data_IF_426703748337
#
_entry.id   IF_426703748337
#
_cell.length_a   1.000
_cell.length_b   1.000
_cell.length_c   1.000
_cell.angle_alpha   90.00
_cell.angle_beta   90.00
_cell.angle_gamma   90.00
#
_symmetry.space_group_name_H-M   'P 1'
#
loop_
_entity.id
_entity.type
_entity.pdbx_description
1 polymer ?
#
# COMPACT_ATOMS: atom_id res chain seq x y z
N UNK A 1 91.64 -17.15 23.60
CA UNK A 1 90.42 -16.49 24.68
C UNK A 1 90.21 -14.98 23.79
N UNK A 2 89.37 -15.30 23.08
CA UNK A 2 89.35 -13.57 22.06
C UNK A 2 87.98 -13.70 21.45
N UNK A 3 87.19 -12.65 22.51
CA UNK A 3 85.57 -11.96 22.50
C UNK A 3 85.73 -11.57 20.69
N UNK A 4 84.91 -11.69 20.07
CA UNK A 4 84.63 -11.38 18.61
C UNK A 4 82.85 -10.98 19.62
N UNK A 5 82.03 -9.87 19.35
CA UNK A 5 80.80 -8.99 19.09
C UNK A 5 80.99 -9.18 17.45
N UNK A 6 79.47 -9.57 17.00
CA UNK A 6 78.71 -9.56 15.89
C UNK A 6 77.70 -9.12 15.32
N UNK A 7 77.81 -7.98 15.42
CA UNK A 7 76.57 -7.21 14.40
C UNK A 7 75.82 -7.68 13.36
N UNK A 8 75.00 -7.65 13.54
CA UNK A 8 73.94 -8.63 12.59
C UNK A 8 73.32 -7.15 11.25
N UNK A 9 72.90 -7.65 10.46
CA UNK A 9 72.99 -6.18 9.10
C UNK A 9 71.49 -6.15 9.24
N UNK A 10 70.92 -4.68 8.93
CA UNK A 10 70.38 -3.90 8.65
C UNK A 10 69.51 -4.69 7.04
N UNK A 11 68.15 -5.14 6.99
CA UNK A 11 67.56 -5.56 5.66
C UNK A 11 66.70 -4.39 5.98
N UNK A 12 66.79 -3.48 4.59
CA UNK A 12 66.01 -2.68 4.14
C UNK A 12 65.13 -3.74 3.03
N UNK A 13 63.69 -2.87 3.98
CA UNK A 13 62.74 -3.61 3.09
C UNK A 13 61.94 -2.45 1.75
N UNK A 14 62.52 -3.29 0.62
CA UNK A 14 61.78 -2.37 -0.62
C UNK A 14 60.08 -2.79 -0.89
N UNK A 15 59.89 -1.26 -1.07
CA UNK A 15 58.36 -1.24 -1.13
C UNK A 15 58.22 -1.59 -2.83
N UNK A 16 57.04 -2.63 -3.28
CA UNK A 16 56.89 -3.08 -4.79
C UNK A 16 55.19 -2.63 -4.70
N UNK A 17 55.06 -1.88 -5.82
CA UNK A 17 53.69 -1.31 -5.90
C UNK A 17 53.18 -2.75 -6.48
N UNK A 18 51.79 -3.43 -5.83
CA UNK A 18 50.97 -4.00 -6.34
C UNK A 18 49.69 -3.72 -7.44
N UNK A 19 49.86 -4.40 -8.54
CA UNK A 19 48.64 -4.19 -9.20
C UNK A 19 46.95 -4.63 -8.93
N UNK A 20 46.41 -3.31 -9.14
CA UNK A 20 44.53 -3.83 -9.64
C UNK A 20 43.99 -5.36 -9.35
N UNK A 21 43.13 -5.28 -8.20
CA UNK A 21 42.09 -5.62 -8.98
C UNK A 21 40.75 -4.90 -8.18
N UNK A 22 40.16 -4.37 -9.66
CA UNK A 22 39.21 -3.63 -8.93
C UNK A 22 38.00 -4.14 -9.28
N UNK A 23 37.50 -5.43 -8.07
CA UNK A 23 36.22 -5.57 -7.05
C UNK A 23 35.13 -4.26 -7.82
N UNK A 24 34.97 -4.13 -8.66
CA UNK A 24 33.89 -3.31 -9.33
C UNK A 24 32.46 -3.39 -8.39
N UNK A 25 32.22 -3.24 -6.86
CA UNK A 25 31.25 -2.84 -6.06
C UNK A 25 30.45 -2.45 -6.97
N UNK A 26 29.48 -3.16 -7.65
CA UNK A 26 28.04 -2.75 -7.88
C UNK A 26 27.84 -1.25 -7.76
N UNK A 27 27.51 0.19 -8.35
CA UNK A 27 26.66 1.12 -8.04
C UNK A 27 25.90 0.75 -6.99
N UNK A 28 26.50 0.89 -5.55
CA UNK A 28 25.19 1.48 -4.52
C UNK A 28 24.51 2.30 -4.46
N UNK A 29 23.46 2.87 -5.19
CA UNK A 29 22.55 3.71 -5.50
C UNK A 29 22.34 4.18 -4.12
N UNK A 30 23.32 5.57 -3.72
CA UNK A 30 23.06 5.71 -2.57
C UNK A 30 22.22 7.01 -2.33
N UNK A 31 21.16 6.23 -2.21
CA UNK A 31 19.83 7.18 -1.82
C UNK A 31 19.20 6.51 -0.52
N UNK A 32 19.87 6.10 0.52
CA UNK A 32 19.41 5.52 1.45
C UNK A 32 19.69 7.26 2.33
N UNK A 33 18.51 7.96 2.68
CA UNK A 33 18.50 8.65 3.86
C UNK A 33 18.71 8.66 5.18
N UNK A 34 19.36 7.12 5.44
CA UNK A 34 19.66 7.09 6.93
C UNK A 34 18.46 7.25 7.82
N UNK A 35 17.58 7.49 8.13
CA UNK A 35 16.54 7.80 8.73
C UNK A 35 16.24 6.23 9.51
N UNK A 36 15.37 5.90 10.54
CA UNK A 36 14.83 4.62 10.85
C UNK A 36 16.28 3.73 11.25
N UNK A 37 17.84 4.47 11.17
CA UNK A 37 18.79 3.28 11.28
C UNK A 37 18.93 2.90 12.52
N UNK A 38 18.34 2.97 13.96
CA UNK A 38 18.55 2.62 15.39
C UNK A 38 17.60 1.97 15.47
N UNK A 39 17.79 0.72 16.74
CA UNK A 39 17.26 -0.26 16.09
C UNK A 39 16.43 -0.42 17.70
N UNK A 40 15.12 0.11 16.98
CA UNK A 40 13.78 0.74 18.46
C UNK A 40 13.02 -0.83 18.11
N UNK A 41 12.98 -1.36 19.80
CA UNK A 41 11.65 -2.10 20.19
C UNK A 41 10.34 -1.69 20.24
N UNK A 42 9.66 -2.46 20.76
CA UNK A 42 8.22 -2.22 20.95
C UNK A 42 8.04 -0.85 22.19
N UNK A 43 7.23 0.11 21.85
CA UNK A 43 7.23 0.47 23.22
C UNK A 43 6.43 -0.02 24.32
N UNK A 44 7.15 0.12 25.75
CA UNK A 44 6.50 -0.40 26.89
C UNK A 44 5.48 0.53 27.60
N UNK A 45 5.39 1.76 26.88
CA UNK A 45 4.21 2.55 27.09
C UNK A 45 3.58 3.53 26.06
N UNK A 46 2.47 3.87 25.66
CA UNK A 46 1.94 4.45 24.76
C UNK A 46 3.05 6.08 25.09
N UNK A 47 2.77 6.80 24.27
CA UNK A 47 3.00 8.38 24.54
C UNK A 47 1.68 9.43 23.88
N UNK A 48 1.30 9.36 25.34
CA UNK A 48 -0.18 9.90 25.51
C UNK A 48 0.24 11.66 24.87
N UNK A 49 1.34 11.89 25.37
CA UNK A 49 1.89 13.24 24.65
C UNK A 49 3.20 13.52 24.09
N UNK A 50 3.17 13.81 23.38
CA UNK A 50 4.58 14.16 22.46
C UNK A 50 4.95 16.00 22.11
N UNK A 51 6.34 16.00 22.36
CA UNK A 51 7.25 16.80 21.95
C UNK A 51 7.21 16.83 20.54
N UNK A 52 6.69 18.04 20.13
CA UNK A 52 6.76 18.69 18.84
C UNK A 52 7.64 19.66 18.87
N UNK A 53 8.84 20.02 17.59
CA UNK A 53 9.69 20.81 17.62
C UNK A 53 8.58 22.41 17.37
N UNK A 54 9.44 23.40 18.04
CA UNK A 54 8.63 24.72 17.96
C UNK A 54 7.30 24.65 17.94
N UNK A 55 6.48 23.73 18.81
CA UNK A 55 4.97 23.86 18.87
C UNK A 55 5.14 23.51 21.25
N UNK A 56 6.37 22.56 21.31
CA UNK A 56 5.73 21.52 22.81
C UNK A 56 5.37 20.75 23.11
N UNK A 57 4.68 20.49 23.99
CA UNK A 57 4.39 19.33 24.23
C UNK A 57 2.96 19.54 23.72
N UNK A 58 1.76 18.26 23.10
CA UNK A 58 0.63 18.33 22.44
C UNK A 58 0.29 16.91 22.50
N UNK A 59 -0.77 16.33 22.68
CA UNK A 59 -1.50 15.47 23.00
C UNK A 59 -1.63 14.44 21.47
N UNK A 60 -1.38 13.13 22.22
CA UNK A 60 -1.24 12.52 20.69
C UNK A 60 -2.41 11.94 19.91
N UNK A 61 -3.42 11.45 20.42
CA UNK A 61 -4.77 10.93 20.43
C UNK A 61 -5.75 12.12 19.79
N UNK A 62 -5.64 13.12 20.53
CA UNK A 62 -6.39 14.26 20.53
C UNK A 62 -6.16 15.50 19.60
N UNK A 63 -5.39 15.89 19.42
CA UNK A 63 -4.31 17.13 18.50
C UNK A 63 -3.28 16.68 17.65
N UNK A 64 -2.44 15.80 17.87
CA UNK A 64 -1.30 15.64 17.15
C UNK A 64 -1.65 14.45 15.57
N UNK A 65 -1.85 13.73 15.69
CA UNK A 65 -2.44 12.89 14.92
C UNK A 65 -3.56 12.81 14.11
N UNK A 66 -4.77 13.70 14.35
CA UNK A 66 -5.73 14.62 13.73
C UNK A 66 -5.31 15.06 12.35
N UNK A 67 -4.26 16.23 13.70
CA UNK A 67 -3.78 17.28 12.20
C UNK A 67 -2.34 16.68 11.70
N UNK A 68 -1.98 15.87 11.66
CA UNK A 68 -0.64 14.56 10.86
C UNK A 68 -2.04 14.57 9.65
N UNK A 69 -3.20 13.73 9.83
CA UNK A 69 -3.47 12.74 9.14
C UNK A 69 -4.85 13.88 8.09
N UNK A 70 -4.72 14.47 8.60
CA UNK A 70 -5.64 16.00 7.95
C UNK A 70 -5.08 16.68 6.67
N UNK A 71 -3.19 16.80 7.38
CA UNK A 71 -2.57 17.35 6.60
C UNK A 71 -1.72 16.74 5.45
N UNK A 72 -1.53 15.18 5.75
CA UNK A 72 -1.59 14.33 4.50
C UNK A 72 -1.95 13.67 3.79
N UNK A 73 -3.26 13.63 4.27
CA UNK A 73 -4.09 12.96 3.49
C UNK A 73 -5.80 13.06 3.45
N UNK A 74 -5.99 14.71 3.61
CA UNK A 74 -7.02 15.35 3.31
C UNK A 74 -8.21 14.71 2.25
N UNK A 75 -9.25 14.32 2.87
CA UNK A 75 -10.86 13.77 1.90
C UNK A 75 -9.77 12.48 1.49
N UNK A 76 -9.42 11.40 2.02
CA UNK A 76 -9.20 10.27 2.09
C UNK A 76 -10.38 9.65 3.12
N UNK A 77 -10.79 8.47 2.53
CA UNK A 77 -11.81 7.36 3.19
C UNK A 77 -11.30 7.09 5.04
N UNK A 78 -12.29 6.41 5.74
CA UNK A 78 -11.93 6.40 6.67
C UNK A 78 -10.73 4.87 6.94
N UNK A 79 -10.80 4.06 6.26
CA UNK A 79 -9.78 2.71 5.94
C UNK A 79 -8.17 3.70 5.92
N UNK A 80 -8.25 4.23 4.74
CA UNK A 80 -7.06 4.55 4.29
C UNK A 80 -6.76 5.91 5.75
N UNK A 81 -7.27 6.46 6.15
CA UNK A 81 -7.32 7.56 7.53
C UNK A 81 -6.93 6.87 8.70
N UNK A 82 -7.27 5.41 9.18
CA UNK A 82 -6.64 5.21 9.90
C UNK A 82 -5.13 3.79 9.77
N UNK A 83 -5.15 3.17 8.18
CA UNK A 83 -4.08 3.15 7.96
C UNK A 83 -2.95 4.29 8.62
N UNK A 84 -3.40 5.55 7.94
CA UNK A 84 -2.18 7.04 7.77
C UNK A 84 -2.18 7.07 9.10
N UNK A 85 -2.77 6.80 10.17
CA UNK A 85 -2.94 7.10 11.51
C UNK A 85 -2.25 6.56 12.26
N UNK A 86 -2.16 4.70 12.16
CA UNK A 86 -1.41 3.66 12.16
C UNK A 86 0.25 3.91 11.83
N UNK A 87 0.30 4.61 11.06
CA UNK A 87 1.80 4.68 10.29
C UNK A 87 2.30 6.25 10.89
N UNK A 88 1.91 7.23 10.82
CA UNK A 88 1.90 8.46 11.91
C UNK A 88 2.63 8.02 13.11
N UNK A 89 1.60 7.36 13.85
CA UNK A 89 1.60 6.97 15.17
C UNK A 89 3.26 6.33 15.59
N UNK A 90 3.58 5.04 14.69
CA UNK A 90 4.47 4.33 14.36
C UNK A 90 5.88 5.45 14.25
N UNK A 91 5.57 6.37 13.11
CA UNK A 91 6.67 7.55 13.44
C UNK A 91 6.72 8.17 14.49
N UNK A 92 5.87 8.75 14.82
CA UNK A 92 5.98 9.48 16.67
C UNK A 92 6.22 8.76 17.58
N UNK A 93 6.09 7.51 17.50
CA UNK A 93 6.75 6.88 18.81
C UNK A 93 8.31 6.68 18.20
N UNK A 94 8.52 5.95 17.14
CA UNK A 94 10.36 6.10 17.30
C UNK A 94 10.91 7.42 17.45
N UNK A 95 10.08 8.27 16.72
CA UNK A 95 11.25 9.66 17.19
C UNK A 95 10.83 10.09 18.69
N UNK A 96 9.88 9.44 19.84
CA UNK A 96 9.50 9.57 20.94
C UNK A 96 10.59 8.88 21.39
N UNK A 97 11.34 7.50 21.23
CA UNK A 97 11.91 6.93 21.85
C UNK A 97 13.42 7.07 21.78
N UNK A 98 13.48 7.20 20.39
CA UNK A 98 14.62 8.08 20.24
C UNK A 98 15.75 9.46 20.43
N UNK A 99 15.35 10.23 19.75
CA UNK A 99 14.97 11.69 20.22
C UNK A 99 14.82 12.41 21.29
N UNK A 100 12.99 12.04 21.90
CA UNK A 100 12.51 12.43 22.76
C UNK A 100 11.55 13.89 22.12
N UNK A 101 11.56 13.64 20.76
CA UNK A 101 10.72 14.72 20.11
C UNK A 101 10.77 14.61 18.40
N UNK A 102 9.30 14.83 18.26
CA UNK A 102 9.33 14.89 16.73
C UNK A 102 9.61 16.21 15.79
N UNK A 103 10.03 16.52 14.61
CA UNK A 103 9.96 17.29 13.48
C UNK A 103 8.85 17.77 13.27
N UNK A 104 8.26 18.97 12.89
CA UNK A 104 7.27 19.34 12.18
C UNK A 104 7.45 19.93 10.50
N UNK A 105 7.17 18.95 9.81
CA UNK A 105 7.69 19.27 8.05
C UNK A 105 8.28 17.87 7.34
N UNK A 106 8.72 18.36 6.17
CA UNK A 106 9.02 17.03 5.30
C UNK A 106 9.97 15.97 5.27
N UNK A 107 10.91 16.11 6.48
CA UNK A 107 11.89 15.74 7.29
C UNK A 107 11.42 14.35 8.58
N UNK A 108 10.22 15.01 9.08
CA UNK A 108 9.10 14.58 9.80
C UNK A 108 8.04 13.92 9.13
N UNK A 109 7.31 14.68 9.63
CA UNK A 109 5.76 14.52 9.72
C UNK A 109 5.18 16.19 9.64
N UNK A 110 4.04 16.31 8.85
CA UNK A 110 3.79 17.71 8.40
C UNK A 110 2.40 17.62 9.74
N UNK A 111 2.76 18.28 10.97
CA UNK A 111 1.62 18.61 11.73
C UNK A 111 0.74 19.81 11.47
N UNK A 112 1.65 21.32 11.17
CA UNK A 112 1.13 22.52 11.06
C UNK A 112 1.23 22.62 9.20
N UNK A 113 0.04 22.38 8.54
CA UNK A 113 -0.57 22.85 7.49
C UNK A 113 -1.72 23.89 8.12
N UNK A 114 -1.98 24.27 6.35
CA UNK A 114 -3.58 25.01 6.58
C UNK A 114 -4.67 24.30 6.84
N UNK A 115 -4.82 23.21 6.63
CA UNK A 115 -6.03 22.24 6.99
C UNK A 115 -6.20 22.06 8.19
N UNK A 116 -7.28 22.21 8.76
CA UNK A 116 -8.10 22.00 9.95
C UNK A 116 -9.03 20.10 10.35
N UNK A 117 -8.17 19.18 11.22
CA UNK A 117 -9.25 17.80 11.71
C UNK A 117 -10.43 17.98 11.87
N UNK A 118 -11.37 17.40 10.39
CA UNK A 118 -12.45 16.91 10.24
C UNK A 118 -12.82 15.95 11.57
N UNK A 119 -14.36 15.09 11.33
CA UNK A 119 -14.83 14.35 12.12
C UNK A 119 -14.01 13.20 11.56
N UNK A 120 -13.78 12.85 10.58
CA UNK A 120 -13.52 11.50 9.95
C UNK A 120 -11.65 11.29 10.30
N UNK A 121 -11.44 12.38 10.53
CA UNK A 121 -9.68 12.20 11.40
C UNK A 121 -9.50 11.86 12.68
N UNK A 122 -10.56 12.74 13.37
CA UNK A 122 -11.01 12.29 14.66
C UNK A 122 -11.18 10.77 15.22
N UNK A 123 -12.21 10.31 14.13
CA UNK A 123 -12.92 8.98 14.06
C UNK A 123 -11.78 7.86 13.64
N UNK A 124 -10.95 8.43 13.08
CA UNK A 124 -9.76 7.43 12.26
C UNK A 124 -8.94 6.90 13.67
N UNK A 125 -8.21 7.83 14.23
CA UNK A 125 -7.67 8.25 15.00
C UNK A 125 -8.20 7.58 16.25
N UNK A 126 -9.71 7.71 16.60
CA UNK A 126 -10.17 7.00 18.05
C UNK A 126 -9.96 5.62 17.88
N UNK A 127 -10.71 4.97 16.49
CA UNK A 127 -10.74 3.80 16.34
C UNK A 127 -9.33 2.74 16.13
N UNK A 128 -8.60 3.50 16.50
CA UNK A 128 -6.76 3.20 16.00
C UNK A 128 -6.03 3.98 16.98
N UNK A 129 -6.74 3.95 18.17
CA UNK A 129 -6.04 4.36 19.72
C UNK A 129 -4.96 3.56 19.79
N UNK A 130 -3.70 3.95 20.21
CA UNK A 130 -2.47 3.56 20.67
C UNK A 130 -2.01 2.45 19.40
N UNK A 131 -2.63 2.04 18.37
CA UNK A 131 -1.94 1.04 17.28
C UNK A 131 -0.88 1.51 16.75
N UNK A 132 0.49 0.98 16.46
CA UNK A 132 1.49 1.24 15.70
C UNK A 132 1.90 -0.23 15.08
N UNK A 133 2.78 -0.06 14.00
CA UNK A 133 3.26 -1.05 13.58
C UNK A 133 4.41 -1.90 14.10
N UNK A 134 4.48 -3.01 13.87
CA UNK A 134 5.82 -3.65 14.68
C UNK A 134 5.87 -5.09 14.28
N UNK A 135 7.27 -5.29 13.66
CA UNK A 135 7.83 -6.74 13.01
C UNK A 135 8.49 -7.62 13.94
N UNK A 136 8.03 -8.41 14.23
CA UNK A 136 8.21 -9.46 16.14
C UNK A 136 8.46 -8.27 17.24
N UNK A 137 9.72 -8.19 17.42
CA UNK A 137 9.81 -7.50 18.85
C UNK A 137 10.32 -5.83 18.59
N UNK A 138 10.43 -5.45 16.95
CA UNK A 138 10.92 -4.03 16.81
C UNK A 138 8.97 -3.25 16.47
N UNK A 139 9.37 -2.08 16.64
CA UNK A 139 8.92 -1.22 16.47
C UNK A 139 9.30 -0.93 14.59
N UNK A 140 8.50 -0.89 13.84
CA UNK A 140 8.47 -0.33 12.43
C UNK A 140 8.15 0.78 12.16
N UNK A 141 8.99 1.81 11.29
CA UNK A 141 8.71 3.05 11.12
C UNK A 141 8.05 3.07 9.66
N UNK A 142 7.32 3.88 9.69
CA UNK A 142 5.83 3.58 9.48
C UNK A 142 6.26 4.70 8.23
N UNK A 143 7.61 4.58 7.37
CA UNK A 143 7.09 5.75 5.78
C UNK A 143 6.11 5.73 5.17
N UNK A 144 5.45 7.28 4.62
CA UNK A 144 4.99 6.95 3.82
C UNK A 144 5.02 8.21 3.25
N UNK A 145 4.23 8.42 1.45
CA UNK A 145 4.45 9.66 1.00
C UNK A 145 3.23 9.69 -0.09
N UNK A 146 3.21 11.22 -0.88
CA UNK A 146 1.82 11.38 -1.56
C UNK A 146 1.70 9.77 -2.63
N UNK A 147 2.48 9.44 -3.48
CA UNK A 147 2.50 8.35 -4.58
C UNK A 147 2.34 8.86 -5.90
N UNK A 148 1.15 8.18 -6.11
CA UNK A 148 0.72 8.48 -7.62
C UNK A 148 -0.87 8.90 -7.59
N UNK A 149 -1.03 10.37 -7.77
CA UNK A 149 -2.36 11.00 -7.67
C UNK A 149 -3.36 10.31 -8.87
N UNK A 150 -2.68 9.34 -10.14
CA UNK A 150 -3.47 8.72 -10.79
C UNK A 150 -3.42 7.68 -10.72
N UNK A 151 -2.91 6.78 -9.84
CA UNK A 151 -3.30 5.40 -9.37
C UNK A 151 -4.86 5.23 -9.53
N UNK A 152 -4.66 3.98 -9.89
CA UNK A 152 -5.94 2.99 -10.31
C UNK A 152 -6.23 1.57 -9.91
N UNK A 153 -7.40 1.26 -9.41
CA UNK A 153 -8.07 -0.07 -9.25
C UNK A 153 -7.84 -1.13 -10.44
N UNK A 154 -7.86 -2.11 -10.24
CA UNK A 154 -7.93 -2.98 -8.80
C UNK A 154 -6.65 -3.51 -8.01
N UNK A 155 -5.28 -2.86 -8.93
CA UNK A 155 -4.14 -3.62 -8.32
C UNK A 155 -3.72 -2.26 -7.30
N UNK A 156 -4.09 -0.90 -7.66
CA UNK A 156 -3.66 -0.08 -6.80
C UNK A 156 -1.98 0.48 -6.77
N UNK A 157 -1.50 -0.46 -7.83
CA UNK A 157 0.29 0.11 -7.57
C UNK A 157 0.71 1.81 -8.57
N UNK A 158 1.25 2.17 -7.83
CA UNK A 158 1.73 3.60 -8.39
C UNK A 158 2.54 3.46 -9.61
N UNK A 159 2.35 4.46 -10.66
CA UNK A 159 3.08 4.34 -12.09
C UNK A 159 3.89 5.50 -12.16
N UNK A 160 3.41 6.97 -11.80
CA UNK A 160 3.90 7.73 -11.89
C UNK A 160 3.81 8.94 -10.75
N UNK A 161 4.85 9.79 -11.46
CA UNK A 161 4.72 10.79 -9.59
C UNK A 161 6.42 10.73 -8.85
N UNK A 162 6.70 12.06 -8.46
CA UNK A 162 7.79 12.08 -7.66
C UNK A 162 8.08 11.00 -6.14
N UNK A 163 7.67 10.80 -6.00
CA UNK A 163 7.85 9.96 -5.10
C UNK A 163 7.55 8.88 -5.05
N UNK A 164 6.73 8.22 -5.37
CA UNK A 164 6.49 6.82 -6.13
C UNK A 164 7.95 6.11 -6.34
N UNK A 165 9.06 6.89 -6.31
CA UNK A 165 10.21 5.87 -6.37
C UNK A 165 10.91 5.28 -4.39
N UNK A 166 10.30 5.74 -4.09
CA UNK A 166 10.35 5.36 -2.76
C UNK A 166 8.91 4.51 -2.19
N UNK A 167 8.03 4.68 -2.72
CA UNK A 167 6.27 3.41 -2.58
C UNK A 167 7.27 2.02 -2.71
N UNK A 168 6.67 1.24 -1.60
CA UNK A 168 6.71 -0.26 -1.68
C UNK A 168 5.66 -1.36 -2.05
N UNK A 169 5.61 -1.90 -3.00
CA UNK A 169 3.99 -2.72 -3.07
C UNK A 169 5.19 -4.66 -2.51
N UNK A 170 4.48 -4.43 -0.87
CA UNK A 170 4.82 -5.62 -0.18
C UNK A 170 3.72 -6.95 -0.54
N UNK A 171 2.19 -6.41 -1.01
CA UNK A 171 1.13 -7.54 -0.95
C UNK A 171 1.98 -9.21 -1.38
N UNK A 172 1.37 -9.75 -0.26
CA UNK A 172 1.84 -11.40 0.12
C UNK A 172 3.23 -11.59 0.10
N UNK A 173 4.25 -10.65 0.49
CA UNK A 173 4.91 -10.33 0.69
C UNK A 173 5.75 -10.82 2.13
N UNK A 174 6.65 -11.53 2.56
CA UNK A 174 7.01 -12.01 3.68
C UNK A 174 8.22 -12.21 4.67
N UNK A 175 8.55 -11.95 5.85
CA UNK A 175 10.02 -11.69 5.72
C UNK A 175 11.14 -11.52 4.95
N UNK A 176 12.50 -12.17 4.46
CA UNK A 176 13.35 -11.21 3.34
C UNK A 176 12.50 -10.94 1.73
N UNK A 177 11.40 -11.21 1.71
CA UNK A 177 10.65 -10.86 0.68
C UNK A 177 10.51 -10.03 0.43
N UNK A 178 10.04 -8.81 1.72
CA UNK A 178 9.75 -7.43 2.16
C UNK A 178 10.49 -6.72 1.62
N UNK A 179 10.56 -6.37 0.63
CA UNK A 179 10.64 -4.88 -0.33
C UNK A 179 10.92 -3.66 0.83
N UNK A 180 12.34 -3.17 1.56
CA UNK A 180 12.23 -1.98 2.16
C UNK A 180 12.43 -0.63 1.24
N UNK A 181 11.95 0.49 1.84
CA UNK A 181 11.99 1.79 1.15
C UNK A 181 13.51 2.62 1.34
N UNK A 182 13.45 3.17 0.17
CA UNK A 182 15.14 3.56 0.16
C UNK A 182 14.82 4.63 1.21
N UNK A 183 13.54 5.62 1.63
CA UNK A 183 13.47 6.84 2.80
C UNK A 183 13.97 6.57 3.86
N UNK A 184 14.59 5.24 4.14
CA UNK A 184 15.13 4.32 5.51
C UNK A 184 16.36 3.73 4.99
N UNK A 185 16.97 3.38 6.10
CA UNK A 185 18.18 2.25 6.66
C UNK A 185 17.73 0.80 5.63
N UNK A 186 18.52 0.24 4.54
CA UNK A 186 18.03 -0.60 4.04
C UNK A 186 19.14 -1.85 4.41
N UNK A 187 18.59 -3.08 4.79
CA UNK A 187 19.72 -4.16 5.50
C UNK A 187 19.32 -4.31 6.81
N UNK A 188 20.53 -5.40 7.77
CA UNK A 188 20.94 -5.48 8.82
C UNK A 188 21.18 -4.29 9.56
N UNK A 189 21.21 -3.71 10.74
CA UNK A 189 19.98 -4.07 11.31
C UNK A 189 18.45 -4.10 11.12
N UNK A 190 18.19 -2.83 10.37
CA UNK A 190 16.89 -2.00 9.46
C UNK A 190 15.92 -3.27 9.27
N UNK A 191 16.02 -4.39 8.85
CA UNK A 191 15.13 -4.95 8.21
C UNK A 191 13.49 -4.78 8.93
N UNK A 192 13.66 -5.23 10.38
CA UNK A 192 12.07 -4.66 10.94
C UNK A 192 11.86 -3.35 11.16
N UNK A 193 13.06 -2.47 11.03
CA UNK A 193 12.33 -1.11 11.58
C UNK A 193 11.78 -0.27 10.24
N UNK A 194 12.35 -0.82 9.00
CA UNK A 194 12.19 -0.27 7.99
C UNK A 194 11.63 -1.19 7.09
N UNK A 195 10.12 -1.34 6.84
CA UNK A 195 9.26 -2.69 6.05
C UNK A 195 9.05 -2.36 4.73
N UNK A 196 9.03 -1.08 4.37
CA UNK A 196 8.34 -0.33 2.92
C UNK A 196 8.38 1.01 3.38
N UNK A 197 7.09 1.70 2.41
CA UNK A 197 6.79 2.75 2.01
C UNK A 197 5.31 3.18 1.91
N UNK A 198 3.85 3.40 2.52
CA UNK A 198 2.90 3.46 2.29
C UNK A 198 2.85 4.64 1.09
N UNK A 199 1.77 3.98 -0.28
CA UNK A 199 1.44 5.61 -1.21
C UNK A 199 0.15 6.64 -0.55
N UNK A 200 0.10 7.46 -0.15
CA UNK A 200 -1.21 8.33 0.16
C UNK A 200 -2.35 7.61 -0.63
N UNK A 201 -2.48 7.86 -1.97
CA UNK A 201 -2.96 7.72 -3.11
C UNK A 201 -3.28 6.63 -3.44
N UNK A 202 -2.28 5.25 -3.55
CA UNK A 202 -2.77 4.21 -3.57
C UNK A 202 -3.57 3.42 -2.23
N UNK A 203 -3.36 3.89 -0.87
CA UNK A 203 -3.92 3.68 -0.08
C UNK A 203 -5.63 4.00 -0.65
N UNK A 204 -6.05 5.30 -0.80
CA UNK A 204 -6.98 5.61 -1.01
C UNK A 204 -7.77 4.92 -2.04
N UNK A 205 -7.22 4.44 -3.19
CA UNK A 205 -7.46 3.60 -4.49
C UNK A 205 -7.77 1.96 -3.96
N UNK A 206 -7.02 1.38 -2.78
CA UNK A 206 -7.41 0.15 -2.10
C UNK A 206 -8.36 0.11 -1.02
N UNK A 207 -8.31 1.42 -0.62
CA UNK A 207 -10.07 1.53 0.06
C UNK A 207 -11.24 1.11 -0.54
N UNK A 208 -11.61 1.68 -1.58
CA UNK A 208 -12.07 2.21 -3.10
C UNK A 208 -12.01 0.84 -3.54
N UNK A 209 -11.18 0.00 -3.67
CA UNK A 209 -11.66 -1.54 -3.78
C UNK A 209 -11.91 -2.25 -2.64
N UNK A 210 -12.61 -1.59 -1.41
CA UNK A 210 -12.66 -2.58 -0.68
C UNK A 210 -11.89 -3.63 1.01
N UNK A 211 -10.34 -2.89 0.51
CA UNK A 211 -9.60 -3.06 1.62
C UNK A 211 -9.46 -2.34 2.89
N UNK A 212 -9.52 -3.56 3.92
CA UNK A 212 -9.41 -2.54 5.01
C UNK A 212 -8.19 -1.43 5.52
N UNK A 213 -7.91 -1.14 6.49
CA UNK A 213 -7.07 -0.54 6.92
C UNK A 213 -5.51 -1.52 7.17
N UNK A 214 -6.09 -2.94 7.68
CA UNK A 214 -5.01 -3.60 8.18
C UNK A 214 -4.65 -4.02 6.69
N UNK A 215 -5.31 -4.57 5.86
CA UNK A 215 -5.10 -4.73 5.19
C UNK A 215 -4.17 -3.60 4.10
N UNK A 216 -4.47 -2.18 3.76
CA UNK A 216 -3.95 -1.54 3.20
C UNK A 216 -2.40 -1.73 4.04
N UNK A 217 -2.45 -1.80 5.15
CA UNK A 217 -0.96 -1.59 6.14
C UNK A 217 -0.37 -3.48 5.61
N UNK A 218 -0.58 -3.61 5.02
CA UNK A 218 0.47 -4.96 4.79
C UNK A 218 0.19 -4.74 3.50
N UNK A 219 -0.29 -4.61 2.42
CA UNK A 219 0.39 -3.87 1.27
C UNK A 219 1.37 -3.65 0.93
N UNK A 220 1.18 -2.24 2.08
CA UNK A 220 2.89 -1.76 2.14
C UNK A 220 3.76 -2.21 2.82
N UNK A 221 4.00 -3.26 3.63
CA UNK A 221 4.64 -3.18 4.67
C UNK A 221 5.33 -4.41 5.23
N UNK A 222 4.05 -5.80 4.54
CA UNK A 222 4.14 -7.13 4.16
C UNK A 222 3.19 -7.40 5.19
N UNK A 223 2.96 -9.03 4.73
CA UNK A 223 1.76 -9.66 4.70
C UNK A 223 1.88 -10.03 6.53
N UNK A 224 3.02 -10.48 7.04
CA UNK A 224 3.50 -10.28 8.59
C UNK A 224 3.98 -8.92 9.11
N UNK A 225 3.34 -7.97 8.86
CA UNK A 225 3.50 -6.75 9.83
C UNK A 225 2.71 -7.29 10.76
N UNK A 226 2.94 -6.62 12.10
CA UNK A 226 1.71 -6.45 12.96
C UNK A 226 1.18 -5.08 13.19
N UNK A 227 0.12 -5.33 13.36
CA UNK A 227 -0.51 -3.79 13.79
C UNK A 227 -1.04 -4.23 15.76
N UNK A 228 -0.25 -3.80 16.70
CA UNK A 228 -0.51 -3.92 17.95
C UNK A 228 -0.75 -2.63 18.40
N UNK A 229 -0.99 -2.52 19.90
CA UNK A 229 -1.67 -1.60 20.78
C UNK A 229 -1.19 -1.48 21.98
N UNK A 230 -0.07 -0.41 21.68
CA UNK A 230 0.65 0.29 23.24
C UNK A 230 0.17 0.08 24.11
N UNK A 231 0.87 -0.50 25.55
CA UNK A 231 0.03 -0.22 26.89
C UNK A 231 0.04 0.97 27.32
N UNK A 232 -0.80 1.29 27.83
CA UNK A 232 -1.23 2.36 28.63
C UNK A 232 -2.98 3.09 28.36
N UNK A 233 -3.26 4.08 28.87
CA UNK A 233 -4.40 4.35 28.39
C UNK A 233 -4.23 5.80 28.23
N UNK A 234 -4.13 6.16 26.76
CA UNK A 234 -4.14 7.64 26.47
C UNK A 234 -5.54 8.07 26.21
N UNK A 235 -5.66 9.57 26.34
CA UNK A 235 -7.60 9.85 25.89
C UNK A 235 -7.50 9.74 24.70
N UNK A 236 -8.60 9.32 23.86
CA UNK A 236 -9.02 9.10 22.92
C UNK A 236 -10.08 10.10 22.39
N UNK A 237 -10.44 10.35 21.15
CA UNK A 237 -11.63 11.26 20.46
C UNK A 237 -12.60 10.52 20.85
N UNK A 238 -13.51 10.84 21.92
CA UNK A 238 -14.62 10.06 22.34
C UNK A 238 -15.65 10.39 20.72
N UNK A 239 -15.63 8.83 19.93
CA UNK A 239 -16.67 8.70 19.14
C UNK A 239 -18.09 8.63 20.15
N UNK A 240 -18.99 9.62 20.49
CA UNK A 240 -20.25 9.51 20.65
C UNK A 240 -20.97 7.97 20.21
N UNK A 241 -21.09 6.81 20.51
CA UNK A 241 -21.96 5.88 19.95
C UNK A 241 -23.86 6.45 19.73
N UNK A 242 -23.76 7.99 19.92
CA UNK A 242 -24.84 8.11 19.35
C UNK A 242 -25.45 8.54 18.41
N UNK A 243 -25.67 7.27 17.58
CA UNK A 243 -26.37 6.96 16.28
C UNK A 243 -25.10 6.19 15.51
N UNK A 244 -25.72 5.06 14.80
CA UNK A 244 -24.74 4.50 13.70
C UNK A 244 -24.83 5.83 12.84
N UNK A 245 -23.67 6.32 12.48
CA UNK A 245 -23.65 6.96 10.89
C UNK A 245 -23.83 5.55 10.14
N UNK A 246 -25.45 5.53 9.69
CA UNK A 246 -25.55 5.05 8.57
C UNK A 246 -24.60 5.39 7.77
N UNK A 247 -23.81 4.41 7.25
CA UNK A 247 -23.33 5.05 5.61
C UNK A 247 -23.22 5.91 5.13
N UNK A 248 -22.99 7.38 5.09
CA UNK A 248 -23.02 8.33 4.74
C UNK A 248 -23.73 8.10 3.30
N UNK A 249 -25.00 8.31 3.15
CA UNK A 249 -25.84 7.84 2.01
C UNK A 249 -24.41 8.67 0.70
N UNK A 250 -23.80 8.07 0.10
CA UNK A 250 -23.34 8.29 -1.02
C UNK A 250 -23.98 9.67 -1.66
N UNK A 251 -23.39 10.78 -1.52
CA UNK A 251 -24.27 11.73 -2.10
C UNK A 251 -25.29 11.47 -3.45
N UNK A 252 -26.12 11.46 -3.00
CA UNK A 252 -27.47 11.58 -3.89
C UNK A 252 -26.96 12.50 -4.66
N UNK A 253 -26.66 12.50 -6.50
CA UNK A 253 -26.17 13.45 -6.90
C UNK A 253 -26.88 15.18 -6.20
N UNK A 254 -25.98 15.82 -5.74
CA UNK A 254 -26.76 17.17 -5.21
C UNK A 254 -26.64 17.70 -7.33
N UNK A 255 -27.69 18.04 -7.68
CA UNK A 255 -27.51 18.78 -9.34
C UNK A 255 -26.90 19.49 -9.01
N UNK A 256 -25.65 19.24 -9.73
CA UNK A 256 -24.84 20.27 -10.43
C UNK A 256 -25.05 21.53 -11.05
N UNK A 257 -24.64 22.46 -10.30
CA UNK A 257 -24.91 23.84 -10.95
C UNK A 257 -25.08 23.61 -12.09
N UNK A 258 -26.46 23.88 -13.19
CA UNK A 258 -26.39 23.67 -14.14
C UNK A 258 -25.58 24.36 -14.97
N UNK A 259 -24.98 24.07 -16.05
CA UNK A 259 -24.02 24.77 -16.93
C UNK A 259 -24.72 25.54 -17.83
N UNK A 260 -24.25 27.00 -17.62
CA UNK A 260 -25.01 27.68 -18.44
C UNK A 260 -24.90 26.92 -19.89
N UNK A 261 -26.09 26.69 -20.85
CA UNK A 261 -25.62 26.23 -22.19
C UNK A 261 -24.78 26.82 -23.07
N UNK A 262 -23.81 26.50 -23.42
CA UNK A 262 -22.89 27.13 -24.68
C UNK A 262 -23.00 25.93 -25.41
N UNK A 263 -23.51 26.11 -26.53
CA UNK A 263 -24.27 24.89 -27.54
C UNK A 263 -23.20 23.99 -28.28
N UNK A 264 -23.24 22.79 -27.53
CA UNK A 264 -22.50 21.87 -28.31
C UNK A 264 -23.34 21.12 -28.94
N UNK A 265 -23.82 21.15 -30.09
CA UNK A 265 -24.65 20.18 -31.01
C UNK A 265 -24.27 18.32 -31.05
N UNK A 266 -23.83 18.05 -30.02
CA UNK A 266 -22.79 16.73 -30.81
C UNK A 266 -23.45 15.85 -30.11
N UNK A 267 -24.49 15.33 -31.23
CA UNK A 267 -25.00 13.58 -30.49
C UNK A 267 -24.66 12.43 -31.63
N UNK A 268 -25.12 11.61 -30.78
CA UNK A 268 -24.82 9.75 -31.75
C UNK A 268 -26.03 9.68 -32.41
N UNK A 269 -27.22 10.26 -32.67
CA UNK A 269 -28.36 9.95 -33.39
C UNK A 269 -28.17 9.92 -34.76
N UNK A 270 -28.33 8.95 -35.32
CA UNK A 270 -28.06 8.74 -36.75
C UNK A 270 -26.27 8.44 -37.19
N UNK A 271 -25.52 8.70 -36.46
CA UNK A 271 -24.05 8.13 -36.62
C UNK A 271 -23.40 7.28 -35.60
N UNK A 272 -23.76 6.11 -35.15
CA UNK A 272 -23.47 4.86 -34.60
C UNK A 272 -22.76 4.46 -35.55
N UNK A 273 -21.36 3.77 -35.24
CA UNK A 273 -20.46 3.09 -35.54
C UNK A 273 -19.62 3.87 -36.64
N UNK A 274 -19.82 5.17 -36.44
CA UNK A 274 -18.78 6.61 -36.99
C UNK A 274 -17.46 6.23 -36.64
N UNK A 275 -16.25 5.97 -37.55
CA UNK A 275 -15.05 6.46 -36.77
C UNK A 275 -14.80 7.72 -36.57
N UNK A 276 -15.37 8.79 -37.13
CA UNK A 276 -15.11 10.08 -36.86
C UNK A 276 -15.27 11.13 -35.89
N UNK A 277 -15.39 11.61 -35.21
CA UNK A 277 -15.47 12.33 -34.16
C UNK A 277 -17.38 13.10 -34.67
N UNK A 278 -17.93 13.30 -33.44
CA UNK A 278 -19.20 13.85 -33.84
C UNK A 278 -19.48 15.04 -34.34
N UNK A 279 -20.29 15.49 -35.56
CA UNK A 279 -19.75 16.91 -35.79
C UNK A 279 -20.98 18.17 -34.36
N UNK A 280 -19.63 18.53 -34.71
CA UNK A 280 -19.57 20.34 -33.21
C UNK A 280 -19.48 19.55 -32.03
N UNK A 281 -18.60 18.53 -31.88
CA UNK A 281 -18.00 18.23 -30.20
C UNK A 281 -16.79 18.97 -30.23
N UNK A 282 -16.65 19.76 -29.17
CA UNK A 282 -15.93 20.40 -28.40
C UNK A 282 -15.82 20.21 -27.15
N UNK A 283 -14.62 19.34 -26.09
CA UNK A 283 -13.42 18.40 -26.86
C UNK A 283 -14.34 17.36 -27.41
N UNK A 284 -13.73 17.16 -28.40
CA UNK A 284 -14.19 15.69 -29.42
C UNK A 284 -14.53 14.54 -29.17
N UNK A 285 -15.62 13.89 -29.64
CA UNK A 285 -16.46 13.00 -28.96
C UNK A 285 -16.42 11.86 -30.25
N UNK A 286 -16.38 10.72 -29.77
CA UNK A 286 -16.99 9.35 -30.86
C UNK A 286 -18.26 8.87 -30.29
N UNK A 287 -18.92 7.88 -31.68
CA UNK A 287 -19.86 7.43 -31.38
C UNK A 287 -19.89 5.72 -32.13
N UNK A 288 -18.52 5.22 -32.27
CA UNK A 288 -17.95 3.60 -32.66
C UNK A 288 -17.95 3.34 -31.25
N UNK A 289 -17.89 1.66 -31.35
CA UNK A 289 -17.63 0.95 -29.93
C UNK A 289 -16.49 0.47 -29.40
N UNK A 290 -15.36 1.69 -29.72
CA UNK A 290 -14.35 1.90 -29.51
C UNK A 290 -14.26 2.87 -28.34
N UNK A 291 -15.22 3.73 -28.21
CA UNK A 291 -15.00 4.86 -27.66
C UNK A 291 -15.39 4.46 -25.89
N UNK A 292 -15.69 3.69 -25.40
CA UNK A 292 -16.32 3.22 -24.28
C UNK A 292 -14.40 3.00 -23.90
N UNK A 293 -13.77 2.53 -24.55
CA UNK A 293 -12.33 1.85 -24.08
C UNK A 293 -11.39 2.89 -23.99
N UNK A 294 -11.55 4.03 -24.85
CA UNK A 294 -10.81 4.65 -24.86
C UNK A 294 -11.59 6.17 -24.24
N UNK A 295 -13.11 6.40 -23.40
CA UNK A 295 -13.63 7.13 -22.76
C UNK A 295 -13.80 8.47 -22.92
N UNK A 296 -13.92 8.06 -24.83
CA UNK A 296 -14.05 9.83 -25.48
C UNK A 296 -15.58 9.61 -26.05
N UNK A 297 -17.05 8.78 -25.34
CA UNK A 297 -18.12 8.46 -25.78
C UNK A 297 -18.45 9.97 -25.84
N UNK A 298 -19.51 10.18 -27.06
CA UNK A 298 -20.75 11.80 -26.68
C UNK A 298 -21.53 11.01 -25.85
N UNK A 299 -22.21 12.54 -25.14
CA UNK A 299 -22.91 11.66 -23.89
C UNK A 299 -23.93 11.32 -24.23
N UNK A 300 -24.49 11.01 -25.51
CA UNK A 300 -26.08 10.31 -25.93
C UNK A 300 -25.63 8.63 -26.71
N UNK A 301 -24.70 8.51 -26.59
CA UNK A 301 -24.34 7.83 -27.17
C UNK A 301 -24.94 6.04 -26.62
N UNK A 302 -25.35 5.82 -25.32
CA UNK A 302 -25.91 4.92 -25.18
C UNK A 302 -27.46 4.87 -25.29
N UNK A 303 -28.02 6.33 -25.41
CA UNK A 303 -29.09 6.12 -25.66
C UNK A 303 -29.11 6.27 -27.21
N UNK A 304 -28.45 6.73 -27.91
CA UNK A 304 -28.40 6.72 -29.57
C UNK A 304 -28.22 5.47 -30.00
N UNK A 305 -27.17 4.64 -29.55
CA UNK A 305 -26.55 3.77 -30.49
C UNK A 305 -26.57 2.01 -29.61
N UNK A 306 -27.01 2.33 -27.96
CA UNK A 306 -26.70 1.46 -27.18
C UNK A 306 -27.94 0.25 -27.38
N UNK A 307 -29.11 0.64 -28.35
CA UNK A 307 -30.09 0.22 -28.46
C UNK A 307 -30.11 -0.78 -30.52
N UNK A 308 -28.82 -1.24 -30.37
CA UNK A 308 -29.30 -2.86 -31.18
C UNK A 308 -27.95 -4.06 -30.69
N UNK A 309 -28.65 -5.41 -30.68
CA UNK A 309 -27.57 -6.29 -30.68
C UNK A 309 -26.90 -6.07 -29.14
N UNK A 310 -27.41 -6.80 -27.71
CA UNK A 310 -27.01 -8.22 -27.11
C UNK A 310 -28.26 -8.96 -27.09
N UNK A 311 -28.09 -10.07 -27.23
CA UNK A 311 -28.87 -11.46 -26.96
C UNK A 311 -29.11 -11.50 -25.20
N UNK A 312 -30.34 -11.97 -25.20
CA UNK A 312 -31.47 -12.59 -24.27
C UNK A 312 -30.46 -13.27 -23.14
N UNK A 313 -30.71 -13.16 -21.94
CA UNK A 313 -29.40 -13.71 -21.02
C UNK A 313 -30.63 -15.27 -20.92
N UNK A 314 -29.18 -16.09 -21.48
CA UNK A 314 -29.54 -17.88 -21.52
C UNK A 314 -30.04 -17.85 -20.13
N UNK A 315 -30.45 -18.72 -18.99
CA UNK A 315 -30.92 -19.04 -17.96
C UNK A 315 -29.52 -20.06 -18.03
N UNK A 316 -29.13 -19.80 -16.69
CA UNK A 316 -28.13 -20.45 -15.82
C UNK A 316 -28.36 -22.63 -15.92
N UNK A 317 -27.22 -22.67 -16.63
CA UNK A 317 -27.19 -24.20 -17.01
C UNK A 317 -27.27 -24.83 -15.34
N UNK A 318 -28.52 -25.84 -15.56
CA UNK A 318 -28.78 -26.54 -13.97
C UNK A 318 -27.62 -27.29 -13.66
N UNK A 319 -27.40 -27.47 -12.22
CA UNK A 319 -26.22 -28.68 -12.09
C UNK A 319 -25.84 -29.67 -12.90
N UNK A 320 -25.48 -29.93 -13.74
CA UNK A 320 -24.76 -31.23 -14.12
C UNK A 320 -24.82 -32.08 -12.79
N UNK A 321 -25.32 -33.46 -12.47
CA UNK A 321 -24.92 -34.54 -11.80
C UNK A 321 -23.35 -34.96 -12.12
N UNK A 322 -22.35 -34.72 -10.59
CA UNK A 322 -21.56 -34.73 -10.47
C UNK A 322 -20.53 -36.02 -11.51
N UNK A 323 -19.79 -36.02 -12.09
CA UNK A 323 -19.37 -37.21 -12.63
C UNK A 323 -18.50 -37.63 -11.32
N UNK A 324 -18.50 -39.60 -11.54
CA UNK A 324 -17.83 -40.25 -10.07
C UNK A 324 -16.43 -40.82 -10.47
N UNK A 325 -15.86 -39.68 -10.46
CA UNK A 325 -14.12 -39.96 -10.84
C UNK A 325 -13.73 -38.61 -9.80
N UNK A 326 -13.62 -39.01 -8.35
CA UNK A 326 -13.42 -38.04 -7.10
C UNK A 326 -12.02 -38.49 -7.23
N UNK A 327 -10.82 -38.18 -8.00
CA UNK A 327 -9.37 -38.16 -7.10
C UNK A 327 -9.25 -37.69 -6.18
N UNK A 328 -7.95 -38.45 -5.43
CA UNK A 328 -7.70 -37.94 -3.89
C UNK A 328 -5.79 -37.63 -3.84
N UNK A 329 -5.85 -36.96 -2.90
CA UNK A 329 -4.81 -36.10 -2.76
C UNK A 329 -3.97 -36.86 -1.79
N UNK A 330 -4.88 -38.41 -0.90
CA UNK A 330 -4.14 -39.11 -0.09
C UNK A 330 -2.62 -39.85 -0.27
N UNK A 331 -1.69 -39.08 -0.50
CA UNK A 331 -0.50 -39.74 -0.36
C UNK A 331 0.07 -38.74 -1.80
N UNK A 332 -0.62 -38.03 -2.34
CA UNK A 332 -0.13 -37.16 -3.45
C UNK A 332 0.30 -35.61 -3.59
N UNK A 333 0.09 -35.44 -2.22
CA UNK A 333 0.35 -33.61 -2.38
C UNK A 333 1.84 -33.27 -2.64
N UNK A 334 1.88 -32.25 -3.68
CA UNK A 334 3.03 -31.63 -4.70
C UNK A 334 3.44 -32.59 -5.39
N UNK A 335 2.59 -33.80 -6.26
CA UNK A 335 2.75 -34.67 -7.30
C UNK A 335 2.37 -33.48 -8.54
N UNK A 336 3.28 -33.30 -9.48
CA UNK A 336 3.50 -32.46 -10.68
C UNK A 336 2.34 -33.18 -11.74
N UNK A 337 1.39 -33.84 -11.23
CA UNK A 337 0.27 -34.98 -12.47
C UNK A 337 -0.93 -34.75 -11.62
N UNK A 338 -2.14 -35.10 -12.47
CA UNK A 338 -2.82 -35.41 -12.31
C UNK A 338 -3.35 -36.91 -10.83
N UNK A 339 -4.45 -36.20 -10.29
CA UNK A 339 -5.02 -37.08 -9.12
C UNK A 339 -5.27 -38.38 -10.46
N UNK A 340 -4.96 -39.88 -9.70
CA UNK A 340 -5.42 -41.14 -10.51
C UNK A 340 -6.78 -41.19 -10.41
N UNK A 341 -7.40 -41.25 -11.47
CA UNK A 341 -8.61 -42.16 -11.25
C UNK A 341 -9.72 -40.41 -11.47
N UNK A 342 -9.14 -39.08 -11.51
CA UNK A 342 -10.02 -38.02 -11.61
C UNK A 342 -10.35 -37.92 -13.05
N UNK A 343 -11.66 -37.67 -12.99
CA UNK A 343 -12.54 -37.03 -14.57
C UNK A 343 -13.60 -36.23 -13.67
N UNK A 344 -13.42 -34.98 -14.36
CA UNK A 344 -12.23 -34.32 -14.85
C UNK A 344 -11.02 -34.17 -14.39
N UNK A 345 -9.98 -34.34 -15.21
CA UNK A 345 -8.47 -34.17 -14.23
C UNK A 345 -8.63 -33.34 -12.88
N UNK A 346 -7.99 -33.56 -11.82
CA UNK A 346 -7.91 -32.59 -10.47
C UNK A 346 -6.14 -32.74 -9.84
N UNK A 347 -5.90 -31.68 -9.67
CA UNK A 347 -4.52 -31.73 -9.22
C UNK A 347 -4.17 -31.64 -7.76
N UNK A 348 -3.04 -31.83 -7.37
CA UNK A 348 -2.86 -32.08 -5.61
C UNK A 348 -1.27 -30.95 -5.49
N UNK A 349 -1.35 -29.99 -6.04
CA UNK A 349 -0.08 -28.77 -5.82
C UNK A 349 -0.75 -27.25 -5.37
N UNK A 350 0.02 -27.33 -5.02
CA UNK A 350 -0.10 -25.76 -4.51
C UNK A 350 -0.27 -24.40 -6.13
N UNK A 351 -0.48 -24.70 -6.92
CA UNK A 351 -0.84 -24.17 -8.24
C UNK A 351 -2.47 -24.45 -8.68
N UNK A 352 -2.59 -25.42 -7.93
CA UNK A 352 -4.86 -25.54 -8.62
C UNK A 352 -5.57 -24.57 -7.97
N UNK A 353 -4.65 -23.96 -6.69
CA UNK A 353 -5.48 -23.07 -6.09
C UNK A 353 -5.51 -21.74 -7.05
N UNK A 354 -4.61 -21.77 -8.08
CA UNK A 354 -4.62 -20.54 -9.12
C UNK A 354 -5.16 -21.11 -10.48
N UNK A 355 -5.50 -22.04 -10.48
CA UNK A 355 -5.90 -22.63 -12.03
C UNK A 355 -7.55 -22.98 -11.44
N UNK A 356 -8.16 -23.20 -10.53
CA UNK A 356 -9.20 -23.96 -9.79
C UNK A 356 -9.56 -25.25 -10.03
N UNK A 357 -8.30 -25.98 -10.41
CA UNK A 357 -8.29 -27.72 -10.50
C UNK A 357 -8.04 -28.45 -9.57
N UNK A 358 -8.25 -27.79 -8.23
CA UNK A 358 -7.81 -28.77 -6.78
C UNK A 358 -9.04 -29.79 -7.05
N UNK A 359 -8.35 -31.18 -6.26
CA UNK A 359 -8.74 -32.26 -5.77
C UNK A 359 -9.81 -32.04 -4.62
N UNK A 360 -11.41 -32.63 -4.76
CA UNK A 360 -11.95 -31.81 -3.50
C UNK A 360 -11.44 -32.19 -1.99
N UNK A 361 -10.52 -33.20 -1.91
CA UNK A 361 -9.70 -33.40 -0.82
C UNK A 361 -8.71 -32.84 -0.47
N UNK A 362 -7.96 -31.78 -1.50
CA UNK A 362 -7.16 -31.10 -1.17
C UNK A 362 -6.47 -30.53 0.22
N UNK A 363 -7.81 -29.72 0.41
CA UNK A 363 -7.69 -28.61 1.71
C UNK A 363 -7.52 -30.27 3.05
N UNK A 364 -7.77 -31.03 2.69
CA UNK A 364 -7.91 -31.62 4.32
C UNK A 364 -6.54 -33.09 4.27
N UNK A 365 -6.20 -32.99 3.10
CA UNK A 365 -4.94 -34.08 2.76
C UNK A 365 -3.45 -33.64 2.86
N UNK A 366 -3.92 -32.36 2.55
CA UNK A 366 -2.56 -31.84 2.22
C UNK A 366 -2.06 -30.53 3.20
N UNK A 367 -3.14 -30.61 4.35
CA UNK A 367 -2.89 -29.40 5.47
C UNK A 367 -3.82 -29.98 6.83
#
# INVERSE_FOLDING_TARGET
MRLRSLLGPVVVLALLPGCSAATGDPPQDNESTGRAAERVNQVSSAYCSISVTGHGSVDMELDYLPHVIACENNGAGLEALKAQAIAARSVAYYNMATQGSICDGQGCQVYSCNNQPGPLHYQAVAETAQMYLSYGQMLTYGFYVAGDSGVSGPSCVDSGGSTTKWVTFNDGKSGSSVKQTKLGYVGPPGFGQNRGCMSQYGARCLEQNGRDFVGILRFYYGSDINVITAPGNCPSPQVNPTEPTEPTPTPEPTPEPTPSPSPSSASCQGICGSPNAAPGSSPSCYCDDQCTGYGDCCGDYQAACGGSSTPEPTPAPTPTPAPSGSGSCVGMCFASGPAPGSSPACYCDASCLGFGDCCADFGTACF
#
